data_IF_246139280129
#
_entry.id   IF_246139280129
#
_cell.length_a   1.000
_cell.length_b   1.000
_cell.length_c   1.000
_cell.angle_alpha   90.00
_cell.angle_beta   90.00
_cell.angle_gamma   90.00
#
_symmetry.space_group_name_H-M   'P 1'
#
loop_
_entity.id
_entity.type
_entity.pdbx_description
1 polymer ?
#
# COMPACT_ATOMS: atom_id res chain seq x y z
N UNK A 1 16.39 12.26 -4.92
CA UNK A 1 15.04 12.81 -4.50
C UNK A 1 15.51 14.58 -4.60
N UNK A 2 16.15 14.63 -3.19
CA UNK A 2 16.10 15.86 -2.46
C UNK A 2 17.12 16.69 -3.21
N UNK A 3 18.50 15.94 -3.47
CA UNK A 3 18.92 16.83 -4.16
C UNK A 3 18.63 17.26 -5.56
N UNK A 4 18.31 16.54 -6.54
CA UNK A 4 17.62 17.23 -7.08
C UNK A 4 16.53 18.37 -7.46
N UNK A 5 15.54 19.06 -5.94
CA UNK A 5 14.64 19.26 -5.85
C UNK A 5 15.89 20.27 -5.46
N UNK A 6 16.89 20.84 -4.65
CA UNK A 6 17.45 21.66 -4.18
C UNK A 6 18.01 22.51 -4.89
N UNK A 7 18.93 21.57 -6.21
CA UNK A 7 19.35 22.19 -7.65
C UNK A 7 18.37 23.12 -8.45
N UNK A 8 17.17 22.57 -8.33
CA UNK A 8 16.08 23.10 -9.52
C UNK A 8 15.77 24.41 -8.07
N UNK A 9 15.80 24.31 -7.27
CA UNK A 9 14.85 25.36 -6.19
C UNK A 9 16.39 26.45 -6.32
N UNK A 10 17.48 26.42 -6.38
CA UNK A 10 18.04 27.14 -6.36
C UNK A 10 18.77 27.78 -7.60
N UNK A 11 18.14 27.34 -8.87
CA UNK A 11 18.45 27.62 -10.04
C UNK A 11 17.25 28.03 -10.68
N UNK A 12 16.23 28.40 -10.19
CA UNK A 12 15.10 28.90 -10.23
C UNK A 12 15.06 30.27 -10.25
N UNK A 13 15.32 30.88 -11.33
CA UNK A 13 14.93 32.54 -11.02
C UNK A 13 14.03 33.65 -11.23
N UNK A 14 12.73 32.72 -11.43
CA UNK A 14 10.97 33.43 -12.06
C UNK A 14 10.51 33.54 -11.34
N UNK A 15 9.50 34.46 -10.70
CA UNK A 15 8.33 34.53 -9.92
C UNK A 15 7.04 33.36 -9.93
N UNK A 16 7.54 32.63 -11.26
CA UNK A 16 6.45 31.40 -11.13
C UNK A 16 7.16 30.13 -11.05
N UNK A 17 7.13 29.66 -9.71
CA UNK A 17 8.03 28.52 -9.30
C UNK A 17 7.46 27.11 -9.76
N UNK A 18 8.07 26.10 -9.54
CA UNK A 18 7.64 25.12 -9.96
C UNK A 18 6.85 24.22 -8.76
N UNK A 19 5.94 22.98 -9.31
CA UNK A 19 5.52 22.68 -8.66
C UNK A 19 6.15 21.04 -8.65
N UNK A 20 5.92 20.11 -7.57
CA UNK A 20 6.18 18.96 -7.18
C UNK A 20 5.28 17.93 -7.17
N UNK A 21 5.32 16.86 -7.97
CA UNK A 21 4.69 15.40 -8.27
C UNK A 21 5.92 14.48 -7.26
N UNK A 22 5.64 14.19 -6.48
CA UNK A 22 6.96 13.09 -5.94
C UNK A 22 6.20 11.91 -6.00
N UNK A 23 6.76 10.39 -5.70
CA UNK A 23 6.17 9.26 -5.49
C UNK A 23 6.87 9.26 -4.15
N UNK A 24 6.40 7.87 -3.72
CA UNK A 24 6.59 7.69 -2.07
C UNK A 24 8.31 7.47 -1.74
N UNK A 25 9.27 7.47 -2.50
CA UNK A 25 10.40 7.70 -2.86
C UNK A 25 10.88 8.91 -2.66
N UNK A 26 10.23 10.01 -2.42
CA UNK A 26 10.16 11.17 -2.26
C UNK A 26 10.11 11.27 -0.99
N UNK A 27 9.42 10.12 0.15
CA UNK A 27 9.00 11.33 1.39
C UNK A 27 10.07 10.55 2.28
N UNK A 28 10.80 11.02 2.34
CA UNK A 28 11.67 10.83 3.59
C UNK A 28 12.55 12.27 4.24
N UNK A 29 12.86 12.16 5.11
CA UNK A 29 13.12 12.87 6.25
C UNK A 29 14.06 13.95 6.20
N UNK A 30 14.90 13.85 5.26
CA UNK A 30 15.64 14.82 4.15
C UNK A 30 14.78 15.51 3.83
N UNK A 31 13.48 15.73 3.51
CA UNK A 31 12.34 16.40 2.40
C UNK A 31 12.03 17.55 3.73
N UNK A 32 12.03 17.01 4.67
CA UNK A 32 11.11 17.62 5.95
C UNK A 32 12.46 18.86 6.39
N UNK A 33 13.50 18.58 6.45
CA UNK A 33 14.65 19.78 6.39
C UNK A 33 14.69 20.76 5.16
N UNK A 34 14.16 20.10 4.32
CA UNK A 34 14.59 21.39 2.76
C UNK A 34 13.21 22.21 2.74
N UNK A 35 12.03 21.63 3.08
CA UNK A 35 10.76 22.40 3.45
C UNK A 35 10.68 23.30 4.89
N UNK A 36 11.74 22.74 5.70
CA UNK A 36 11.85 23.59 7.02
C UNK A 36 12.60 24.88 6.59
N UNK A 37 13.60 24.45 5.96
CA UNK A 37 14.44 25.58 4.97
C UNK A 37 13.79 26.87 4.10
N UNK A 38 13.03 26.27 3.32
CA UNK A 38 12.02 26.78 2.17
C UNK A 38 11.04 26.78 2.49
N UNK A 39 10.15 27.90 3.45
CA UNK A 39 8.75 27.48 3.65
C UNK A 39 7.65 27.30 2.62
N UNK A 40 7.85 27.91 1.68
CA UNK A 40 6.98 27.86 0.42
C UNK A 40 6.86 26.93 -0.63
N UNK A 41 7.49 25.48 -0.11
CA UNK A 41 8.03 24.27 -0.47
C UNK A 41 6.82 23.54 -0.29
N UNK A 42 6.11 23.86 1.28
CA UNK A 42 5.07 23.08 1.60
C UNK A 42 3.96 23.09 0.63
N UNK A 43 3.65 24.57 0.29
CA UNK A 43 2.29 24.62 -0.66
C UNK A 43 2.47 23.49 -2.52
N UNK A 44 3.66 23.82 -2.62
CA UNK A 44 4.53 22.87 -4.10
C UNK A 44 4.50 21.85 -3.95
N UNK A 45 4.47 21.07 -2.91
CA UNK A 45 4.71 19.48 -3.14
C UNK A 45 3.63 18.70 -2.73
N UNK A 46 3.58 17.97 -3.74
CA UNK A 46 2.11 17.07 -3.39
C UNK A 46 3.00 15.31 -4.09
N UNK A 47 2.65 14.43 -2.39
CA UNK A 47 3.35 13.56 -3.01
C UNK A 47 2.41 12.20 -3.00
N UNK A 48 2.54 10.99 -3.83
CA UNK A 48 1.92 9.73 -3.68
C UNK A 48 2.57 8.57 -2.89
N UNK A 49 1.93 8.06 -2.01
CA UNK A 49 1.82 6.50 -1.77
C UNK A 49 1.18 5.74 -1.78
N UNK A 50 1.48 3.95 -1.47
CA UNK A 50 0.43 3.20 -1.47
C UNK A 50 -0.35 3.40 -0.27
N UNK A 51 -1.84 3.33 -0.75
CA UNK A 51 -2.98 3.04 -0.29
C UNK A 51 -3.30 2.37 0.63
N UNK A 52 -2.75 2.08 1.55
CA UNK A 52 -2.84 0.24 2.45
C UNK A 52 -3.30 0.80 3.72
N UNK A 53 -3.08 2.23 4.29
CA UNK A 53 -3.57 2.49 5.31
C UNK A 53 -4.82 3.20 5.50
N UNK A 54 -5.39 3.00 4.13
CA UNK A 54 -6.93 3.06 4.11
C UNK A 54 -7.92 1.76 4.43
N UNK A 55 -7.01 0.47 4.24
CA UNK A 55 -7.57 -0.93 4.49
C UNK A 55 -7.95 -0.94 5.40
N UNK A 56 -9.04 -1.65 5.46
CA UNK A 56 -9.76 -1.69 7.14
C UNK A 56 -8.64 -2.47 7.91
N UNK A 57 -8.48 -3.30 7.23
CA UNK A 57 -7.29 -4.17 8.27
C UNK A 57 -5.64 -3.58 8.68
N UNK A 58 -5.44 -2.58 8.73
CA UNK A 58 -4.27 -1.97 8.33
C UNK A 58 -4.16 -1.79 9.93
N UNK A 59 -5.20 -1.28 10.56
CA UNK A 59 -4.86 -0.39 11.75
C UNK A 59 -4.28 -1.82 12.89
N UNK A 60 -5.27 -2.81 12.84
CA UNK A 60 -5.02 -4.05 13.50
C UNK A 60 -3.38 -4.45 13.51
N UNK A 61 -2.75 -4.52 12.02
CA UNK A 61 -1.70 -4.71 11.88
C UNK A 61 -0.64 -4.11 12.45
N UNK A 62 -0.81 -2.52 11.93
CA UNK A 62 -0.08 -1.23 13.08
C UNK A 62 -0.20 -1.67 14.13
N UNK A 63 -1.01 -1.52 14.74
CA UNK A 63 -0.87 -2.08 16.39
C UNK A 63 0.07 -3.28 16.57
N UNK A 64 -0.48 -4.66 15.91
CA UNK A 64 0.75 -5.62 16.31
C UNK A 64 1.67 -5.62 15.87
N UNK A 65 2.43 -4.95 14.82
CA UNK A 65 3.83 -4.72 14.69
C UNK A 65 4.42 -3.49 15.05
N UNK A 66 3.68 -2.56 15.86
CA UNK A 66 3.97 -1.55 16.87
C UNK A 66 4.16 -2.60 18.20
N UNK A 67 3.50 -3.41 18.91
CA UNK A 67 3.66 -4.25 19.96
C UNK A 67 5.06 -4.86 19.86
N UNK A 68 5.12 -5.65 18.64
CA UNK A 68 6.15 -6.36 18.67
C UNK A 68 7.57 -5.92 18.37
N UNK A 69 7.87 -5.00 17.24
CA UNK A 69 8.86 -4.41 16.92
C UNK A 69 9.12 -2.73 17.88
N UNK A 70 8.32 -2.05 18.60
CA UNK A 70 8.31 -1.37 19.43
C UNK A 70 8.34 0.24 18.90
N UNK A 71 8.10 -0.05 17.69
CA UNK A 71 8.58 0.88 16.20
C UNK A 71 6.62 1.22 15.56
N UNK A 72 6.53 2.29 14.55
CA UNK A 72 5.46 1.78 14.00
C UNK A 72 5.96 1.33 12.51
N UNK A 73 5.20 0.46 11.71
CA UNK A 73 5.02 0.11 10.59
C UNK A 73 5.86 0.67 9.43
N UNK A 74 7.60 0.44 8.95
CA UNK A 74 7.50 1.31 7.80
C UNK A 74 6.86 1.37 6.63
N UNK A 75 6.43 2.24 5.53
CA UNK A 75 6.24 1.83 4.42
C UNK A 75 6.91 0.21 3.33
N UNK A 76 5.65 0.00 3.22
CA UNK A 76 5.78 -1.19 2.76
C UNK A 76 5.69 -2.72 3.22
N UNK A 77 5.98 -2.62 4.97
CA UNK A 77 5.93 -3.46 6.15
C UNK A 77 4.23 -4.32 5.56
N UNK A 78 3.35 -3.84 5.35
CA UNK A 78 1.81 -4.44 5.11
C UNK A 78 2.29 -5.54 3.80
N UNK A 79 3.04 -5.39 2.65
CA UNK A 79 2.72 -5.80 1.57
C UNK A 79 3.54 -7.43 2.18
N UNK A 80 4.43 -7.09 2.66
CA UNK A 80 5.21 -8.53 3.25
C UNK A 80 4.58 -8.77 4.14
N UNK A 81 3.70 -7.69 4.88
CA UNK A 81 2.85 -8.89 5.41
C UNK A 81 2.04 -9.87 5.23
N UNK A 82 1.36 -9.24 3.58
CA UNK A 82 0.21 -9.94 3.12
C UNK A 82 1.21 -11.26 2.37
N UNK A 83 2.31 -10.89 1.65
CA UNK A 83 2.69 -11.88 1.04
C UNK A 83 3.20 -13.27 1.60
N UNK A 84 3.33 -13.28 2.45
CA UNK A 84 3.63 -14.38 4.06
C UNK A 84 2.10 -14.99 3.94
N UNK A 85 1.27 -14.24 3.91
CA UNK A 85 -0.28 -15.24 3.86
C UNK A 85 -0.64 -15.72 2.74
N UNK A 86 -0.49 -15.00 1.94
CA UNK A 86 -0.56 -14.95 0.53
C UNK A 86 0.13 -17.02 0.08
N UNK A 87 1.25 -16.83 0.32
CA UNK A 87 2.11 -17.90 0.64
C UNK A 87 1.71 -19.40 1.31
N UNK A 88 0.95 -18.97 2.60
CA UNK A 88 0.46 -19.99 3.34
C UNK A 88 -1.05 -20.14 2.75
N UNK A 89 -1.71 -19.47 2.46
CA UNK A 89 -3.11 -19.88 1.45
C UNK A 89 -2.42 -20.46 0.50
N UNK A 90 -1.73 -20.18 -0.29
CA UNK A 90 -1.64 -20.59 -1.83
C UNK A 90 -0.89 -22.30 -1.25
N UNK A 91 -0.04 -22.00 -0.60
CA UNK A 91 0.13 -23.59 0.16
C UNK A 91 -0.80 -24.54 0.27
N UNK A 92 -1.45 -24.20 1.28
CA UNK A 92 -3.00 -25.02 1.11
C UNK A 92 -3.94 -25.24 0.18
N UNK A 93 -3.72 -24.20 -0.56
CA UNK A 93 -4.88 -24.71 -1.78
C UNK A 93 -4.28 -25.64 -3.16
N UNK A 94 -2.64 -25.52 -2.74
CA UNK A 94 -2.21 -26.51 -3.53
C UNK A 94 -2.43 -28.30 -3.18
N UNK A 95 -2.67 -28.09 -1.49
CA UNK A 95 -2.64 -29.59 -1.39
C UNK A 95 -1.25 -30.30 -1.23
N UNK A 96 -0.26 -29.78 -1.64
CA UNK A 96 0.94 -30.24 -1.92
C UNK A 96 1.99 -30.05 -0.02
N UNK A 97 2.91 -30.61 0.39
CA UNK A 97 3.91 -30.09 1.15
C UNK A 97 4.63 -29.65 0.62
N UNK A 98 5.37 -30.28 -0.62
CA UNK A 98 6.40 -29.27 -0.99
C UNK A 98 6.02 -28.98 -2.82
N UNK A 99 4.92 -28.04 -2.78
CA UNK A 99 4.76 -27.30 -4.37
C UNK A 99 5.77 -27.12 -4.91
N UNK A 100 5.92 -26.92 -6.21
CA UNK A 100 7.07 -26.40 -7.13
C UNK A 100 6.29 -24.88 -7.28
N UNK A 101 7.58 -24.28 -7.88
CA UNK A 101 7.37 -22.87 -8.60
C UNK A 101 5.70 -23.13 -9.28
N UNK A 102 5.47 -23.74 -10.72
CA UNK A 102 4.53 -23.74 -11.28
C UNK A 102 3.11 -24.33 -10.21
N UNK A 103 3.18 -24.68 -9.55
CA UNK A 103 2.02 -25.52 -8.65
C UNK A 103 1.66 -24.07 -7.78
N UNK A 104 2.63 -23.76 -7.16
CA UNK A 104 2.41 -22.07 -6.39
C UNK A 104 1.85 -21.60 -6.99
N UNK A 105 2.53 -21.01 -8.55
CA UNK A 105 1.80 -19.87 -9.26
C UNK A 105 0.34 -20.38 -9.74
N UNK A 106 -0.39 -21.97 -10.03
CA UNK A 106 -1.44 -22.39 -9.87
C UNK A 106 -2.20 -21.78 -8.98
N UNK A 107 -1.86 -22.21 -7.46
CA UNK A 107 -2.59 -21.87 -6.95
C UNK A 107 -2.67 -20.63 -6.36
N UNK A 108 -1.67 -19.38 -6.24
CA UNK A 108 -2.19 -18.29 -6.10
C UNK A 108 -3.17 -17.51 -6.97
N UNK A 109 -3.43 -17.87 -8.04
CA UNK A 109 -4.88 -17.82 -8.95
C UNK A 109 -5.93 -18.15 -8.22
N UNK A 110 -5.90 -18.77 -7.42
CA UNK A 110 -7.21 -19.23 -6.29
C UNK A 110 -7.43 -18.26 -5.22
N UNK A 111 -6.57 -17.64 -4.79
CA UNK A 111 -6.29 -16.75 -3.69
C UNK A 111 -7.35 -15.56 -3.59
N UNK A 112 -8.21 -14.66 -4.39
CA UNK A 112 -8.98 -13.88 -4.94
C UNK A 112 -9.81 -14.83 -5.60
N UNK A 113 -11.14 -14.49 -6.06
CA UNK A 113 -12.34 -14.69 -6.91
C UNK A 113 -12.24 -14.07 -8.48
N UNK A 114 -11.28 -15.17 -9.24
CA UNK A 114 -11.79 -14.65 -10.52
C UNK A 114 -12.61 -15.74 -11.49
N UNK A 115 -13.79 -15.25 -12.18
CA UNK A 115 -15.04 -15.66 -12.93
C UNK A 115 -13.97 -16.89 -13.90
N UNK A 116 -12.88 -16.51 -14.54
CA UNK A 116 -11.72 -16.90 -15.66
C UNK A 116 -11.30 -18.37 -14.48
N UNK A 117 -10.89 -18.47 -13.59
CA UNK A 117 -10.54 -19.88 -12.81
C UNK A 117 -11.26 -20.87 -11.75
N UNK A 118 -12.58 -20.32 -11.89
CA UNK A 118 -13.50 -20.93 -11.68
C UNK A 118 -13.62 -20.99 -9.75
N UNK A 119 -12.53 -20.08 -9.57
CA UNK A 119 -12.90 -19.54 -7.76
C UNK A 119 -14.39 -18.04 -8.07
N UNK A 120 -14.92 -18.31 -7.89
CA UNK A 120 -16.28 -17.32 -8.49
C UNK A 120 -16.94 -16.50 -6.94
N UNK A 121 -16.21 -17.36 -6.06
CA UNK A 121 -17.08 -16.93 -4.66
C UNK A 121 -16.16 -17.44 -3.27
N UNK A 122 -15.24 -17.22 -3.56
CA UNK A 122 -14.19 -18.02 -1.96
C UNK A 122 -14.79 -17.30 -0.46
N UNK A 123 -15.14 -17.98 0.16
CA UNK A 123 -15.09 -17.45 1.56
C UNK A 123 -14.07 -16.23 1.78
N UNK A 124 -14.48 -15.30 2.23
CA UNK A 124 -13.70 -13.89 2.59
C UNK A 124 -12.43 -14.43 3.67
N UNK A 125 -11.32 -14.29 3.06
CA UNK A 125 -10.41 -14.52 4.73
C UNK A 125 -9.50 -13.26 4.77
N UNK A 126 -9.39 -13.35 6.29
CA UNK A 126 -8.17 -12.13 6.49
C UNK A 126 -7.17 -12.55 6.47
N UNK A 127 -6.02 -11.28 6.47
CA UNK A 127 -4.30 -11.56 6.99
C UNK A 127 -5.07 -11.16 8.37
N UNK A 128 -3.79 -12.42 9.05
CA UNK A 128 -3.82 -12.17 10.51
C UNK A 128 -3.81 -13.52 11.15
N UNK A 129 -3.31 -13.18 12.24
CA UNK A 129 -3.37 -14.43 13.27
C UNK A 129 -4.39 -15.06 14.07
N UNK A 130 -5.66 -14.02 13.89
CA UNK A 130 -6.74 -14.00 14.26
C UNK A 130 -7.90 -15.10 13.11
N UNK A 131 -8.00 -16.16 13.36
CA UNK A 131 -9.02 -17.21 12.56
C UNK A 131 -7.70 -18.22 11.61
N UNK A 132 -6.42 -17.73 11.94
CA UNK A 132 -5.59 -18.20 10.73
C UNK A 132 -5.88 -19.89 10.49
N UNK A 133 -5.92 -20.35 11.64
CA UNK A 133 -5.70 -22.03 11.30
C UNK A 133 -7.55 -22.57 10.53
N UNK A 134 -8.14 -21.37 11.15
CA UNK A 134 -9.61 -21.89 10.24
C UNK A 134 -9.28 -21.50 8.98
N UNK A 135 -9.20 -20.19 8.31
CA UNK A 135 -8.43 -19.93 7.19
C UNK A 135 -8.18 -20.65 6.16
N UNK A 136 -7.04 -21.12 7.10
CA UNK A 136 -6.04 -22.09 6.32
C UNK A 136 -6.46 -23.62 6.04
N UNK A 137 -7.55 -23.93 6.69
CA UNK A 137 -8.28 -24.93 6.61
C UNK A 137 -8.88 -25.00 5.72
N UNK A 138 -10.25 -23.17 5.54
CA UNK A 138 -10.88 -23.25 4.31
C UNK A 138 -10.27 -23.21 3.34
N UNK A 139 -8.87 -22.53 2.77
CA UNK A 139 -7.97 -22.51 2.03
C UNK A 139 -7.58 -24.11 1.19
N UNK A 140 -7.77 -24.85 1.59
CA UNK A 140 -6.90 -26.61 1.64
C UNK A 140 -8.14 -27.25 1.80
N UNK A 141 -9.25 -26.99 2.09
CA UNK A 141 -10.99 -27.56 1.39
C UNK A 141 -11.55 -27.37 0.19
N UNK A 142 -11.49 -25.75 0.59
CA UNK A 142 -12.20 -24.97 -0.76
C UNK A 142 -11.66 -24.84 -2.27
N UNK A 143 -9.96 -24.59 -1.81
CA UNK A 143 -9.14 -23.96 -3.09
C UNK A 143 -9.81 -23.08 -3.81
N UNK A 144 -10.30 -22.36 -3.78
CA UNK A 144 -10.78 -20.58 -3.45
C UNK A 144 -11.23 -20.10 -2.18
N UNK A 145 -10.15 -18.65 -2.67
CA UNK A 145 -10.66 -18.44 -0.92
C UNK A 145 -11.24 -16.37 -1.52
N UNK A 146 -11.13 -15.73 -0.78
CA UNK A 146 -11.45 -14.38 -0.87
C UNK A 146 -9.87 -13.63 0.02
N UNK A 147 -9.03 -13.31 -0.37
CA UNK A 147 -7.62 -13.04 0.95
C UNK A 147 -8.17 -11.35 0.85
N UNK A 148 -8.69 -10.55 1.91
CA UNK A 148 -8.52 -9.12 2.11
C UNK A 148 -7.15 -9.25 3.67
N UNK A 149 -6.21 -8.38 2.54
CA UNK A 149 -5.35 -8.08 2.66
C UNK A 149 -5.10 -6.90 3.92
N UNK A 150 -4.44 -6.61 4.70
CA UNK A 150 -4.00 -5.41 5.64
C UNK A 150 -3.60 -4.30 4.77
N UNK A 151 -3.42 -4.70 3.77
CA UNK A 151 -2.54 -3.99 2.60
C UNK A 151 -4.06 -2.98 1.96
N UNK A 152 -5.20 -4.04 1.83
CA UNK A 152 -6.35 -3.89 0.82
C UNK A 152 -6.56 -5.81 0.48
N UNK A 153 -7.84 -5.60 -0.73
CA UNK A 153 -8.50 -6.60 -1.23
C UNK A 153 -7.14 -7.00 -1.95
N UNK A 154 -6.63 -8.11 -2.23
CA UNK A 154 -5.58 -8.54 -3.29
C UNK A 154 -6.61 -9.28 -4.52
N UNK A 155 -6.82 -8.74 -5.23
CA UNK A 155 -8.21 -9.25 -6.13
C UNK A 155 -6.77 -9.09 -7.59
N UNK A 156 -6.42 -10.36 -7.40
CA UNK A 156 -5.05 -10.59 -8.87
C UNK A 156 -5.92 -10.70 -10.14
N UNK A 157 -5.89 -9.76 -11.04
CA UNK A 157 -6.16 -10.18 -12.28
C UNK A 157 -4.76 -11.40 -12.66
N UNK A 158 -5.54 -12.62 -12.65
CA UNK A 158 -4.76 -14.05 -13.79
C UNK A 158 -4.27 -13.95 -14.80
N UNK A 159 -4.19 -12.55 -15.49
CA UNK A 159 -3.36 -12.45 -17.07
C UNK A 159 -2.04 -11.58 -16.55
N UNK A 160 -2.52 -10.78 -16.04
CA UNK A 160 -1.04 -9.75 -15.36
C UNK A 160 -0.63 -10.35 -13.95
N UNK A 161 -0.88 -10.78 -13.23
CA UNK A 161 -0.37 -11.30 -11.79
C UNK A 161 -0.65 -9.90 -10.77
N UNK A 162 -1.45 -9.11 -11.19
CA UNK A 162 -1.24 -7.66 -10.20
C UNK A 162 -2.78 -7.09 -9.75
N UNK A 163 -2.95 -7.05 -8.72
CA UNK A 163 -3.62 -6.58 -7.85
C UNK A 163 -4.03 -4.86 -7.83
N UNK A 164 -5.07 -4.83 -8.22
CA UNK A 164 -5.43 -2.88 -7.64
C UNK A 164 -5.53 -2.71 -6.21
N UNK A 165 -4.68 -1.18 -6.08
CA UNK A 165 -4.63 -0.68 -5.14
C UNK A 165 -4.70 0.79 -4.97
N UNK A 166 -5.25 1.16 -4.35
CA UNK A 166 -5.79 3.18 -3.31
C UNK A 166 -4.37 3.61 -3.46
N UNK A 167 -3.70 4.50 -4.14
CA UNK A 167 -3.26 5.24 -4.09
C UNK A 167 -3.25 6.45 -3.25
N UNK A 168 -2.91 7.14 -1.99
CA UNK A 168 -2.81 7.53 -1.14
C UNK A 168 -2.16 9.03 -1.51
N UNK A 169 -2.82 10.45 -0.87
CA UNK A 169 -1.81 11.45 -1.08
C UNK A 169 -1.40 11.77 0.17
N UNK A 170 0.02 12.42 -0.13
CA UNK A 170 0.74 13.19 1.64
C UNK A 170 1.27 14.66 1.03
N UNK A 171 0.91 15.51 1.86
CA UNK A 171 1.89 16.64 2.03
C UNK A 171 2.56 17.36 3.21
N UNK A 172 3.39 18.04 2.86
CA UNK A 172 4.36 18.73 4.07
C UNK A 172 3.70 19.36 4.78
N UNK A 173 3.54 19.05 5.67
CA UNK A 173 2.34 20.06 7.04
C UNK A 173 3.56 20.63 7.64
N UNK A 174 3.37 21.92 8.01
CA UNK A 174 3.97 23.16 9.07
C UNK A 174 3.56 22.85 10.22
N UNK A 175 4.06 22.58 11.38
CA UNK A 175 3.86 23.60 12.55
C UNK A 175 5.10 24.11 13.14
N UNK A 176 4.94 25.70 13.25
CA UNK A 176 6.13 26.62 13.48
C UNK A 176 7.13 25.85 12.88
N UNK A 177 8.37 25.38 13.30
CA UNK A 177 9.79 25.28 12.83
C UNK A 177 9.70 23.45 12.70
N UNK A 178 8.77 22.40 12.91
CA UNK A 178 8.62 21.86 12.56
C UNK A 178 7.45 20.85 11.41
N UNK A 179 8.23 20.13 10.08
CA UNK A 179 7.41 19.83 8.85
C UNK A 179 6.99 18.14 9.33
N UNK A 180 6.30 17.49 8.40
CA UNK A 180 6.08 16.25 8.81
C UNK A 180 5.46 15.75 7.67
N UNK A 181 5.41 15.01 6.96
CA UNK A 181 4.91 14.02 5.52
C UNK A 181 3.17 13.44 5.67
N UNK A 182 2.63 14.68 6.17
CA UNK A 182 0.99 14.26 6.26
C UNK A 182 0.49 13.41 5.12
N UNK A 183 -0.25 12.01 5.15
CA UNK A 183 -1.11 12.07 4.54
C UNK A 183 -2.53 12.50 5.00
N UNK A 184 -3.38 12.86 3.24
CA UNK A 184 -4.26 13.38 3.13
C UNK A 184 -5.97 12.52 2.84
N UNK A 185 -6.60 13.23 3.20
CA UNK A 185 -8.04 12.67 2.82
C UNK A 185 -8.43 12.79 1.51
N UNK A 186 -7.94 12.99 0.53
CA UNK A 186 -7.90 12.59 -0.32
C UNK A 186 -6.80 11.40 -1.32
N UNK A 187 -7.36 10.56 -2.06
CA UNK A 187 -6.80 9.42 -2.16
C UNK A 187 -7.34 8.93 -3.95
N UNK A 188 -6.93 8.22 -4.90
CA UNK A 188 -6.83 7.85 -5.83
C UNK A 188 -8.07 6.19 -5.42
N UNK A 189 -8.91 5.93 -5.74
CA UNK A 189 -10.10 5.07 -5.90
C UNK A 189 -9.32 4.15 -6.84
N UNK A 190 -9.14 2.73 -6.66
CA UNK A 190 -8.77 1.80 -7.64
C UNK A 190 -10.11 0.76 -8.15
N UNK A 191 -10.43 0.77 -7.00
CA UNK A 191 -12.35 0.16 -7.48
C UNK A 191 -13.31 1.16 -7.95
N UNK A 192 -12.82 2.32 -7.65
CA UNK A 192 -13.75 3.46 -9.15
C UNK A 192 -13.17 3.95 -10.34
N UNK A 193 -11.53 3.71 -10.23
CA UNK A 193 -11.08 4.41 -11.67
C UNK A 193 -11.04 5.87 -11.13
N UNK A 194 -10.67 6.34 -10.21
CA UNK A 194 -10.63 7.86 -10.04
C UNK A 194 -10.25 8.57 -8.59
N UNK A 195 -9.99 9.82 -8.46
CA UNK A 195 -9.60 10.32 -7.27
C UNK A 195 -10.96 10.79 -6.70
N UNK A 196 -10.96 10.22 -5.14
CA UNK A 196 -12.21 10.62 -4.09
C UNK A 196 -11.74 11.65 -3.64
N UNK A 197 -12.38 13.00 -3.17
CA UNK A 197 -12.27 14.21 -2.95
C UNK A 197 -11.58 14.98 -3.95
N UNK A 198 -10.90 16.26 -3.18
CA UNK A 198 -11.17 17.01 -4.75
C UNK A 198 -8.59 17.34 -4.38
N UNK A 199 -7.84 17.12 -5.76
CA UNK A 199 -6.76 17.26 -5.39
C UNK A 199 -6.31 18.80 -5.77
N UNK A 200 -6.24 19.74 -4.92
CA UNK A 200 -4.97 20.76 -5.10
C UNK A 200 -3.90 20.37 -4.24
N UNK A 201 -2.96 21.24 -4.51
CA UNK A 201 -1.51 20.98 -4.26
C UNK A 201 -1.61 21.85 -2.59
N UNK A 202 -0.69 21.09 -1.82
CA UNK A 202 -0.76 21.27 -0.41
C UNK A 202 -1.37 22.87 -0.16
N UNK A 203 -2.20 23.36 1.05
CA UNK A 203 -2.15 24.46 1.83
C UNK A 203 -1.35 24.92 2.96
#
# INVERSE_FOLDING_TARGET
VTELLTRVEDKWDTADRPKYLLPEGGKVDELEGIVAAQPDLSARILGTVPGAQLASGYSGFAQRFSAFYNEPPGTFSEFAYDAAYLLAYAIAISGKGHPSGPEMAAAMKLVSPDPNTGCTGGDQVDAGPTGFSGHFQTAATQRCIDFDGVSGPLDFDNETGEASSDIAIWCPERSGSSVSLAAQSEYYSAADGKIQGTVTFCP
#
